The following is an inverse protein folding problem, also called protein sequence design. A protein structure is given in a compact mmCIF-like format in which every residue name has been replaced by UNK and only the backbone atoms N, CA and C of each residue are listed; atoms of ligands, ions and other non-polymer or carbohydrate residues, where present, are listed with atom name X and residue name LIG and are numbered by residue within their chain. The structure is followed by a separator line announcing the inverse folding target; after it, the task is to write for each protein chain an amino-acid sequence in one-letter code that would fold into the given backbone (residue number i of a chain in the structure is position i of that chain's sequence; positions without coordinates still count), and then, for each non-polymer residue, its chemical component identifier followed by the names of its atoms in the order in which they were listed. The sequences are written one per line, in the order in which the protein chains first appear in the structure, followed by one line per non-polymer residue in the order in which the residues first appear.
data_IF_412988091943
#
_entry.id   IF_412988091943
#
_cell.length_a   1.000
_cell.length_b   1.000
_cell.length_c   1.000
_cell.angle_alpha   90.00
_cell.angle_beta   90.00
_cell.angle_gamma   90.00
#
_symmetry.space_group_name_H-M   'P 1'
#
loop_
_entity.id
_entity.type
_entity.pdbx_description
1 polymer ?
#
# COMPACT_ATOMS: atom_id res chain seq x y z
N UNK A 1 -15.34 -2.70 -0.55
CA UNK A 1 -14.43 -1.43 -1.11
C UNK A 1 -13.51 -2.26 -1.83
N UNK A 2 -13.22 -2.58 -3.33
CA UNK A 2 -12.16 -3.04 -3.62
C UNK A 2 -10.87 -2.15 -2.95
N UNK A 3 -9.51 -2.69 -3.08
CA UNK A 3 -8.36 -2.10 -2.73
C UNK A 3 -8.37 -1.53 -4.00
N UNK A 4 -8.26 -1.54 -4.97
CA UNK A 4 -8.17 -0.95 -6.45
C UNK A 4 -8.71 0.40 -6.37
N UNK A 5 -9.91 0.06 -5.61
CA UNK A 5 -10.39 1.67 -5.56
C UNK A 5 -10.15 2.71 -4.71
N UNK A 6 -9.59 2.48 -3.83
CA UNK A 6 -8.88 3.25 -2.65
C UNK A 6 -7.63 4.32 -3.10
N UNK A 7 -7.00 3.46 -4.05
CA UNK A 7 -5.56 4.03 -4.52
C UNK A 7 -5.90 4.65 -6.15
N UNK A 8 -6.79 4.83 -6.64
CA UNK A 8 -7.31 5.36 -7.74
C UNK A 8 -7.61 7.22 -7.27
N UNK A 9 -7.63 7.52 -6.27
CA UNK A 9 -7.31 8.98 -6.24
C UNK A 9 -6.03 9.51 -6.00
N UNK A 10 -6.03 11.08 -6.13
CA UNK A 10 -4.50 11.53 -5.71
C UNK A 10 -4.33 11.15 -4.13
N UNK A 11 -3.01 10.64 -3.52
CA UNK A 11 -2.58 10.71 -2.22
C UNK A 11 -1.67 11.01 -2.02
N UNK A 12 -1.11 11.37 -0.76
CA UNK A 12 0.41 12.37 -0.48
C UNK A 12 1.13 10.78 -0.03
N UNK A 13 1.99 10.70 -0.59
CA UNK A 13 3.15 9.60 -0.33
C UNK A 13 4.54 9.95 0.84
N UNK A 14 5.25 8.93 0.83
CA UNK A 14 5.94 9.45 2.00
C UNK A 14 7.31 9.68 1.62
N UNK A 15 7.43 10.23 -0.05
CA UNK A 15 8.20 11.63 -0.59
C UNK A 15 7.39 12.52 -0.63
N UNK A 16 6.73 13.14 0.08
CA UNK A 16 5.68 14.28 0.11
C UNK A 16 5.20 14.58 -1.30
N UNK A 17 5.22 13.98 -2.17
CA UNK A 17 4.48 14.40 -3.58
C UNK A 17 3.13 13.79 -3.18
N UNK A 18 2.01 14.63 -3.91
CA UNK A 18 0.86 14.32 -4.47
C UNK A 18 1.01 13.30 -5.44
N UNK A 19 0.27 12.15 -5.68
CA UNK A 19 0.87 11.12 -6.71
C UNK A 19 -0.51 10.45 -6.92
N UNK A 20 -1.08 9.64 -8.07
CA UNK A 20 -1.87 8.53 -8.54
C UNK A 20 -0.82 7.25 -8.60
N UNK A 21 -0.94 6.52 -7.56
CA UNK A 21 -0.44 5.32 -7.14
C UNK A 21 -0.96 4.22 -8.33
N UNK A 22 0.27 3.83 -8.76
CA UNK A 22 0.15 2.91 -9.86
C UNK A 22 0.11 0.52 -9.21
N UNK A 23 -0.74 0.58 -9.63
CA UNK A 23 -1.50 -0.81 -8.93
C UNK A 23 -0.75 -2.00 -9.80
N UNK A 24 -0.10 -2.81 -9.11
CA UNK A 24 0.53 -4.07 -10.07
C UNK A 24 -0.01 -5.21 -8.76
N UNK A 25 -0.88 -6.12 -10.00
CA UNK A 25 -2.08 -7.21 -8.83
C UNK A 25 -1.44 -8.21 -8.72
N UNK A 26 -0.04 -8.18 -9.10
CA UNK A 26 0.62 -9.83 -8.99
C UNK A 26 2.20 -9.68 -9.03
N UNK A 27 2.81 -9.60 -8.23
CA UNK A 27 4.50 -8.96 -7.67
C UNK A 27 4.97 -10.46 -6.50
N UNK A 28 5.84 -11.25 -7.09
CA UNK A 28 6.44 -12.36 -6.74
C UNK A 28 7.63 -12.03 -5.87
N UNK A 29 7.58 -12.46 -4.36
CA UNK A 29 8.79 -12.14 -3.71
C UNK A 29 8.80 -13.59 -2.66
N UNK A 30 9.86 -13.35 -2.26
CA UNK A 30 10.03 -15.18 -1.36
C UNK A 30 8.93 -15.38 -0.38
N UNK A 31 8.14 -14.77 -0.42
CA UNK A 31 6.78 -14.92 0.43
C UNK A 31 5.71 -15.54 -0.19
N UNK A 32 5.67 -14.97 -1.50
CA UNK A 32 4.87 -15.51 -2.09
C UNK A 32 4.25 -14.76 -2.98
N UNK A 33 3.13 -14.40 -3.76
CA UNK A 33 2.71 -13.42 -4.76
C UNK A 33 1.80 -12.20 -4.09
N UNK A 34 1.66 -10.77 -4.08
CA UNK A 34 1.25 -9.94 -3.61
C UNK A 34 0.16 -8.50 -4.50
N UNK A 35 -0.57 -8.04 -3.87
CA UNK A 35 -0.97 -6.52 -4.56
C UNK A 35 0.19 -5.26 -3.99
N UNK A 36 0.57 -5.10 -4.73
CA UNK A 36 1.53 -3.94 -4.55
C UNK A 36 1.20 -2.79 -5.00
N UNK A 37 1.79 -1.20 -4.71
CA UNK A 37 1.27 -0.02 -5.22
C UNK A 37 2.65 0.13 -5.94
N UNK A 38 3.11 1.17 -6.42
CA UNK A 38 4.10 1.63 -6.46
C UNK A 38 3.80 3.80 -7.22
N UNK A 39 4.64 4.16 -6.30
CA UNK A 39 5.15 5.79 -6.38
C UNK A 39 5.65 5.62 -7.72
N UNK A 40 4.81 6.54 -8.58
CA UNK A 40 5.63 7.02 -9.87
C UNK A 40 6.63 8.03 -9.52
N UNK A 41 6.79 8.90 -8.27
CA UNK A 41 7.82 10.10 -8.03
C UNK A 41 8.88 9.21 -7.55
N UNK A 42 8.90 8.56 -6.21
CA UNK A 42 9.96 7.71 -5.42
C UNK A 42 10.46 6.47 -5.98
N UNK A 43 9.39 5.49 -6.72
CA UNK A 43 9.49 4.21 -6.98
C UNK A 43 9.22 2.94 -6.21
N UNK A 44 8.78 3.65 -5.27
CA UNK A 44 8.49 2.60 -3.69
C UNK A 44 7.68 2.33 -3.73
N UNK A 45 7.24 0.61 -3.22
CA UNK A 45 6.65 -0.43 -3.78
C UNK A 45 6.22 -0.60 -2.49
N UNK A 46 4.64 -0.38 -1.94
CA UNK A 46 3.85 -0.73 -1.08
C UNK A 46 3.16 -2.03 -0.84
N UNK A 47 3.11 -3.15 0.15
CA UNK A 47 1.97 -4.30 0.25
C UNK A 47 0.69 -3.61 0.51
N UNK A 48 -0.32 -3.88 -0.05
CA UNK A 48 -1.51 -3.26 -0.35
C UNK A 48 -2.68 -4.57 0.77
N UNK A 49 -2.11 -5.73 0.55
CA UNK A 49 -2.75 -6.72 1.09
C UNK A 49 -2.60 -7.35 2.38
N UNK A 50 -1.15 -7.44 2.37
CA UNK A 50 -0.84 -7.97 3.63
C UNK A 50 1.09 -7.50 4.29
N UNK A 51 1.34 -7.41 5.57
CA UNK A 51 2.76 -6.84 5.62
C UNK A 51 3.79 -7.85 5.63
N UNK A 52 4.33 -7.62 4.27
CA UNK A 52 5.78 -8.16 3.56
C UNK A 52 7.07 -7.32 3.84
N UNK A 53 8.24 -8.12 4.49
CA UNK A 53 9.27 -7.47 4.09
C UNK A 53 10.01 -7.03 3.17
N UNK A 54 9.63 -7.47 2.11
CA UNK A 54 10.06 -6.91 0.72
C UNK A 54 9.72 -6.08 0.24
N UNK A 55 8.76 -5.06 1.18
CA UNK A 55 7.68 -4.07 0.51
C UNK A 55 7.82 -2.85 1.56
N UNK A 56 7.25 -1.56 1.06
CA UNK A 56 6.97 -0.57 2.42
C UNK A 56 5.69 -1.01 3.15
N UNK A 57 5.50 -1.06 4.00
CA UNK A 57 4.30 -1.15 5.28
C UNK A 57 3.04 0.71 4.58
N UNK A 58 2.23 -0.53 4.22
CA UNK A 58 1.19 0.91 3.83
C UNK A 58 0.82 1.83 4.84
N UNK A 59 0.86 1.50 6.26
CA UNK A 59 0.54 2.19 7.08
C UNK A 59 1.67 3.51 7.14
N UNK A 60 2.63 3.18 6.69
CA UNK A 60 3.13 4.91 6.28
C UNK A 60 2.89 5.73 5.62
N UNK A 61 1.69 5.47 4.91
CA UNK A 61 0.82 6.43 3.89
C UNK A 61 -0.35 7.36 4.96
N UNK A 62 -0.67 6.35 6.06
CA UNK A 62 -1.74 6.75 6.82
C UNK A 62 -1.35 7.83 7.73
N UNK A 63 -0.14 8.55 7.81
CA UNK A 63 0.17 9.46 8.28
C UNK A 63 -0.39 10.75 7.70
N UNK A 64 -0.05 10.65 6.12
CA UNK A 64 -0.19 11.36 5.43
C UNK A 64 -1.84 11.28 5.03
N UNK A 65 -2.03 10.44 4.91
CA UNK A 65 -3.63 9.76 4.76
C UNK A 65 -4.55 9.10 5.13
N UNK A 66 -4.87 10.04 6.39
CA UNK A 66 -5.74 9.33 7.36
C UNK A 66 -6.99 8.69 7.51
N UNK A 67 -7.79 8.75 6.13
CA UNK A 67 -8.93 8.42 6.04
C UNK A 67 -8.67 7.17 4.52
N UNK A 68 -7.35 6.74 4.79
CA UNK A 68 -7.21 5.62 3.55
C UNK A 68 -7.91 4.30 3.98
N UNK A 69 -7.40 4.17 5.28
CA UNK A 69 -7.92 2.53 6.06
C UNK A 69 -8.29 3.13 7.51
N UNK A 70 -9.65 2.17 7.64
CA UNK A 70 -10.37 2.03 8.55
C UNK A 70 -9.44 1.21 9.74
N UNK A 71 -9.89 1.45 10.82
CA UNK A 71 -9.24 0.75 12.22
C UNK A 71 -9.08 -0.51 12.02
N UNK A 72 -10.63 -1.64 11.63
CA UNK A 72 -10.38 -2.79 11.10
C UNK A 72 -9.65 -3.41 10.22
N UNK A 73 -9.30 -2.49 9.07
CA UNK A 73 -8.85 -2.26 7.89
C UNK A 73 -6.92 -2.53 7.96
N UNK A 74 -6.86 -1.60 9.07
CA UNK A 74 -4.49 -1.48 9.75
C UNK A 74 -5.05 -3.01 10.83
N UNK A 75 -5.85 -3.18 11.12
CA UNK A 75 -5.85 -4.52 12.24
C UNK A 75 -5.51 -5.46 11.13
N UNK A 76 -6.49 -5.83 10.03
CA UNK A 76 -6.38 -6.85 9.35
C UNK A 76 -4.80 -7.20 8.49
N UNK A 77 -4.37 -6.13 7.88
CA UNK A 77 -3.05 -5.90 7.37
C UNK A 77 -2.25 -6.46 8.42
N UNK A 78 -2.43 -6.21 9.66
CA UNK A 78 -1.19 -6.43 10.57
C UNK A 78 -1.11 -7.62 10.88
N UNK A 79 -2.49 -8.34 10.92
CA UNK A 79 -2.48 -10.04 11.36
C UNK A 79 -1.84 -10.69 10.42
N UNK A 80 -2.72 -10.09 9.02
CA UNK A 80 -1.88 -10.77 7.65
C UNK A 80 -0.77 -10.19 7.58
N UNK A 81 0.47 -11.22 8.48
CA UNK A 81 1.96 -10.52 7.87
C UNK A 81 2.67 -12.21 8.00
N UNK A 82 3.79 -11.63 6.94
CA UNK A 82 4.58 -12.73 6.51
C UNK A 82 5.71 -12.68 7.59
#
# INVERSE_FOLDING_TARGET
MNLIDKFQNTLQCICNNHVNFEIIDSIECDWGNHLVIQCPVCEELFSTDKKCPAFQNILKLLKNNPQLYSKNEQSNYLSNSH
#
